data_IF_314080549922
#
_entry.id   IF_314080549922
#
_cell.length_a   1.000
_cell.length_b   1.000
_cell.length_c   1.000
_cell.angle_alpha   90.00
_cell.angle_beta   90.00
_cell.angle_gamma   90.00
#
_symmetry.space_group_name_H-M   'P 1'
#
loop_
_entity.id
_entity.type
_entity.pdbx_description
1 polymer ?
#
# COMPACT_ATOMS: atom_id res chain seq x y z
N UNK A 1 -8.49 11.23 17.76
CA UNK A 1 -8.06 12.67 16.83
C UNK A 1 -8.61 12.31 15.70
N UNK A 2 -9.64 13.52 14.98
CA UNK A 2 -9.71 13.49 13.51
C UNK A 2 -8.59 12.92 12.77
N UNK A 3 -8.94 12.30 11.51
CA UNK A 3 -7.94 12.57 10.95
C UNK A 3 -7.58 13.47 10.00
N UNK A 4 -6.24 13.87 9.71
CA UNK A 4 -5.57 14.84 9.43
C UNK A 4 -5.96 14.76 7.82
N UNK A 5 -6.41 16.23 7.55
CA UNK A 5 -6.66 16.39 5.90
C UNK A 5 -5.78 16.07 4.86
N UNK A 6 -4.63 15.82 4.98
CA UNK A 6 -3.34 15.72 4.20
C UNK A 6 -3.22 13.96 3.52
N UNK A 7 -3.62 13.51 5.20
CA UNK A 7 -4.07 11.79 4.58
C UNK A 7 -5.27 11.52 4.29
N UNK A 8 -6.26 12.39 4.48
CA UNK A 8 -7.20 11.95 3.49
C UNK A 8 -7.15 11.30 2.27
N UNK A 9 -6.77 11.76 0.94
CA UNK A 9 -6.39 10.77 -0.26
C UNK A 9 -5.17 9.61 -0.11
N UNK A 10 -4.83 9.36 0.38
CA UNK A 10 -4.12 8.33 0.92
C UNK A 10 -4.79 7.49 1.58
N UNK A 11 -5.61 7.47 2.50
CA UNK A 11 -6.55 7.07 3.38
C UNK A 11 -7.86 6.31 2.24
N UNK A 12 -7.98 7.46 1.57
CA UNK A 12 -9.10 6.58 0.26
C UNK A 12 -8.24 5.70 -1.12
N UNK A 13 -6.98 6.00 -1.34
CA UNK A 13 -6.43 5.11 -1.83
C UNK A 13 -5.94 3.60 -1.17
N UNK A 14 -5.76 3.66 -0.19
CA UNK A 14 -5.74 2.64 0.83
C UNK A 14 -7.33 2.02 0.50
N UNK A 15 -8.03 2.41 0.98
CA UNK A 15 -9.62 1.50 0.79
C UNK A 15 -9.92 1.34 -0.57
N UNK A 16 -9.40 1.46 -1.39
CA UNK A 16 -9.64 1.32 -3.29
C UNK A 16 -8.46 -0.04 -2.85
N UNK A 17 -7.53 -0.26 -2.73
CA UNK A 17 -6.72 -0.70 -2.66
C UNK A 17 -7.17 -2.02 -2.06
N UNK A 18 -7.55 -1.63 -0.42
CA UNK A 18 -8.17 -3.01 0.16
C UNK A 18 -9.24 -3.90 -0.40
N UNK A 19 -9.84 -2.76 -1.24
CA UNK A 19 -11.06 -3.62 -2.06
C UNK A 19 -10.90 -4.61 -2.87
N UNK A 20 -9.76 -4.14 -3.66
CA UNK A 20 -8.45 -4.50 -5.05
C UNK A 20 -8.18 -6.40 -4.35
N UNK A 21 -7.78 -6.22 -3.01
CA UNK A 21 -7.16 -7.43 -2.17
C UNK A 21 -8.58 -8.39 -2.30
N UNK A 22 -9.46 -7.60 -1.50
CA UNK A 22 -10.65 -8.45 -0.78
C UNK A 22 -11.62 -9.11 -2.65
N UNK A 23 -11.27 -8.19 -3.54
CA UNK A 23 -12.31 -8.60 -4.79
C UNK A 23 -11.43 -10.09 -5.21
N UNK A 24 -9.65 -10.04 -4.29
CA UNK A 24 -8.62 -10.79 -5.46
C UNK A 24 -9.21 -12.27 -4.55
N UNK A 25 -9.07 -11.82 -3.28
CA UNK A 25 -9.11 -13.43 -2.26
C UNK A 25 -10.61 -14.06 -2.13
N UNK A 26 -11.78 -13.19 -2.60
CA UNK A 26 -12.77 -13.62 -2.56
C UNK A 26 -13.11 -14.67 -3.91
N UNK A 27 -13.33 -15.78 -3.78
CA UNK A 27 -13.57 -17.05 -4.53
C UNK A 27 -14.72 -17.39 -4.73
N UNK A 28 -15.63 -16.26 -3.66
CA UNK A 28 -17.29 -16.20 -3.63
C UNK A 28 -17.55 -15.04 -4.86
N UNK A 29 -17.40 -14.11 -5.92
CA UNK A 29 -17.36 -13.50 -6.35
C UNK A 29 -17.93 -14.23 -7.99
N UNK A 30 -19.23 -14.66 -8.60
CA UNK A 30 -20.22 -14.83 -9.24
C UNK A 30 -20.06 -14.08 -10.81
N UNK A 31 -19.78 -14.75 -11.92
CA UNK A 31 -18.71 -15.71 -11.84
C UNK A 31 -17.35 -15.28 -11.86
N UNK A 32 -16.39 -15.94 -11.08
CA UNK A 32 -15.36 -16.22 -10.24
C UNK A 32 -14.51 -15.82 -11.14
N UNK A 33 -13.73 -14.61 -10.84
CA UNK A 33 -12.29 -14.64 -12.57
C UNK A 33 -11.61 -15.65 -12.48
N UNK A 34 -10.98 -15.69 -13.81
CA UNK A 34 -9.96 -16.92 -14.17
C UNK A 34 -8.88 -15.85 -13.76
N UNK A 35 -7.88 -16.67 -13.54
CA UNK A 35 -6.31 -16.40 -12.94
C UNK A 35 -5.97 -15.57 -14.14
N UNK A 36 -6.11 -15.13 -15.39
CA UNK A 36 -5.62 -14.16 -16.76
C UNK A 36 -6.62 -13.32 -15.94
N UNK A 37 -7.70 -13.22 -15.59
CA UNK A 37 -8.32 -12.04 -15.20
C UNK A 37 -8.15 -11.26 -14.15
N UNK A 38 -7.55 -12.08 -13.28
CA UNK A 38 -6.99 -11.76 -11.68
C UNK A 38 -5.70 -11.33 -12.01
N UNK A 39 -5.05 -11.96 -12.90
CA UNK A 39 -3.25 -11.07 -13.19
C UNK A 39 -3.53 -9.98 -13.90
N UNK A 40 -4.58 -9.44 -15.12
CA UNK A 40 -5.07 -8.38 -15.22
C UNK A 40 -5.33 -7.65 -14.62
N UNK A 41 -6.07 -7.43 -13.21
CA UNK A 41 -6.71 -7.08 -12.80
C UNK A 41 -5.88 -6.32 -11.91
N UNK A 42 -4.63 -7.22 -11.04
CA UNK A 42 -3.29 -7.17 -9.97
C UNK A 42 -2.69 -5.77 -10.19
N UNK A 43 -1.95 -6.41 -12.20
CA UNK A 43 -1.36 -5.44 -13.02
C UNK A 43 -2.07 -3.66 -13.23
N UNK A 44 -3.60 -4.16 -13.52
CA UNK A 44 -3.71 -2.52 -13.48
C UNK A 44 -3.52 -1.24 -12.26
N UNK A 45 -4.48 -2.79 -11.31
CA UNK A 45 -4.17 -2.19 -9.93
C UNK A 45 -2.88 -1.55 -9.34
N UNK A 46 -1.70 -2.34 -9.49
CA UNK A 46 -0.68 -1.56 -9.87
C UNK A 46 0.05 -0.44 -10.13
N UNK A 47 -0.24 -0.36 -11.53
CA UNK A 47 0.28 0.43 -12.51
C UNK A 47 -0.81 2.15 -11.97
N UNK A 48 -1.94 1.38 -11.96
CA UNK A 48 -2.90 3.33 -11.46
C UNK A 48 -3.28 3.22 -10.09
N UNK A 49 -2.84 2.48 -9.13
CA UNK A 49 -3.23 2.78 -8.06
C UNK A 49 -1.57 2.71 -6.95
N UNK A 50 -1.42 1.99 -6.63
CA UNK A 50 -0.14 1.38 -6.18
C UNK A 50 1.20 2.40 -6.64
N UNK A 51 1.62 2.38 -7.78
CA UNK A 51 2.93 3.18 -8.18
C UNK A 51 2.47 4.71 -7.57
N UNK A 52 1.60 5.31 -8.06
CA UNK A 52 0.98 7.18 -7.47
C UNK A 52 0.94 6.86 -6.11
N UNK A 53 -0.04 6.40 -5.51
CA UNK A 53 0.16 6.10 -4.07
C UNK A 53 1.99 6.35 -3.15
N UNK A 54 2.57 5.14 -3.73
CA UNK A 54 4.09 4.98 -3.45
C UNK A 54 4.55 6.35 -3.26
N UNK A 55 4.77 7.01 -4.29
CA UNK A 55 5.12 8.03 -4.74
C UNK A 55 4.47 9.43 -3.70
N UNK A 56 3.48 9.33 -3.28
CA UNK A 56 3.19 10.41 -2.04
C UNK A 56 3.46 9.77 -0.80
N UNK A 57 3.65 8.30 -0.33
CA UNK A 57 4.02 8.13 0.88
C UNK A 57 5.41 8.16 0.97
N UNK A 58 6.18 8.00 -0.05
CA UNK A 58 7.77 8.35 -0.20
C UNK A 58 8.24 10.12 -0.14
N UNK A 59 7.19 10.74 -0.20
CA UNK A 59 7.07 11.99 -0.05
C UNK A 59 7.05 12.30 1.78
N UNK A 60 6.11 11.83 2.18
CA UNK A 60 6.05 11.83 3.95
C UNK A 60 6.77 11.30 4.34
N UNK A 61 7.44 10.14 3.76
CA UNK A 61 8.67 9.31 4.75
C UNK A 61 10.01 10.21 4.61
N UNK A 62 10.22 10.54 3.50
CA UNK A 62 11.57 12.01 3.36
C UNK A 62 11.11 13.00 4.48
N UNK A 63 9.84 13.66 4.25
CA UNK A 63 9.71 14.83 5.38
C UNK A 63 9.44 14.54 6.69
N UNK A 64 9.85 12.84 6.94
CA UNK A 64 9.49 12.62 8.69
C UNK A 64 11.28 11.78 9.03
N UNK A 65 12.01 11.59 8.08
CA UNK A 65 13.00 11.17 8.14
C UNK A 65 14.11 12.10 8.96
N UNK A 66 15.00 11.51 10.14
CA UNK A 66 15.49 12.11 11.16
C UNK A 66 14.72 13.03 11.94
N UNK A 67 13.38 13.03 12.07
CA UNK A 67 12.77 13.94 13.37
C UNK A 67 12.75 12.78 14.24
N UNK A 68 12.34 11.63 14.63
CA UNK A 68 11.79 10.37 15.06
C UNK A 68 12.27 8.88 15.46
N UNK A 69 12.85 8.18 16.47
CA UNK A 69 13.73 7.70 15.99
C UNK A 69 12.98 6.02 15.40
N UNK A 70 11.81 6.27 16.12
CA UNK A 70 10.56 5.55 16.20
C UNK A 70 9.82 5.24 14.64
N UNK A 71 9.67 6.92 14.08
CA UNK A 71 9.45 6.74 12.76
C UNK A 71 10.69 6.42 11.61
N UNK A 72 11.36 6.71 12.35
CA UNK A 72 12.74 6.07 11.13
C UNK A 72 13.24 4.67 10.95
N UNK A 73 13.12 3.79 12.11
CA UNK A 73 12.76 2.55 12.12
C UNK A 73 11.73 2.15 11.33
N UNK A 74 10.15 2.52 11.61
CA UNK A 74 8.72 2.21 10.58
C UNK A 74 9.40 2.19 9.40
N UNK A 75 9.69 3.63 9.00
CA UNK A 75 9.91 4.04 7.48
C UNK A 75 10.98 2.53 6.82
N UNK A 76 11.87 2.53 7.68
CA UNK A 76 12.63 1.42 7.14
C UNK A 76 12.43 0.03 6.86
N UNK A 77 10.85 -0.45 7.65
CA UNK A 77 10.15 -1.83 7.34
C UNK A 77 9.74 -1.13 6.34
N UNK A 78 8.59 -0.26 6.10
CA UNK A 78 7.75 -0.18 5.05
C UNK A 78 8.53 0.13 3.88
N UNK A 79 9.04 0.78 3.45
CA UNK A 79 10.59 0.66 2.42
C UNK A 79 11.07 -0.65 2.05
N UNK A 80 11.00 -1.63 3.06
CA UNK A 80 11.51 -3.11 2.85
C UNK A 80 10.05 -3.70 2.38
N UNK A 81 9.20 -3.41 2.86
CA UNK A 81 7.65 -4.01 2.60
C UNK A 81 7.37 -3.45 0.67
N UNK A 82 7.48 -2.15 0.57
CA UNK A 82 7.56 -1.68 -0.77
C UNK A 82 8.60 -2.49 -2.00
N UNK A 83 10.02 -2.69 -1.27
CA UNK A 83 10.48 -3.36 -2.25
C UNK A 83 10.50 -4.81 -2.39
N UNK A 84 9.59 -5.46 -1.50
CA UNK A 84 9.63 -6.39 -1.53
C UNK A 84 8.60 -7.03 -2.40
N UNK A 85 7.09 -6.27 -2.20
CA UNK A 85 5.93 -5.82 -3.48
C UNK A 85 6.03 -5.80 -5.01
N UNK A 86 7.30 -5.01 -4.80
CA UNK A 86 7.74 -4.53 -6.00
C UNK A 86 8.64 -5.88 -6.88
N UNK A 87 9.01 -6.76 -5.97
CA UNK A 87 9.43 -8.08 -6.64
C UNK A 87 8.07 -8.98 -6.97
N UNK A 88 7.22 -9.25 -5.97
CA UNK A 88 6.21 -9.81 -6.46
C UNK A 88 5.62 -9.89 -7.37
N UNK A 89 5.67 -8.54 -7.77
CA UNK A 89 4.93 -8.27 -8.96
C UNK A 89 5.63 -8.34 -10.21
N UNK A 90 7.11 -8.19 -9.69
CA UNK A 90 8.02 -8.64 -11.12
C UNK A 90 7.68 -10.25 -11.39
N UNK A 91 7.69 -11.16 -9.90
CA UNK A 91 7.44 -12.10 -10.27
C UNK A 91 6.23 -12.76 -11.25
N UNK A 92 5.28 -11.83 -11.04
CA UNK A 92 4.07 -11.96 -12.18
C UNK A 92 4.36 -12.80 -13.53
N UNK A 93 5.33 -11.92 -13.95
CA UNK A 93 5.58 -12.16 -15.44
C UNK A 93 6.74 -13.46 -15.70
N UNK A 94 6.85 -14.22 -14.80
CA UNK A 94 8.40 -14.96 -15.20
C UNK A 94 7.14 -16.29 -14.69
N UNK A 95 6.30 -16.60 -13.26
CA UNK A 95 5.82 -17.45 -12.72
C UNK A 95 5.18 -18.43 -13.04
N UNK A 96 5.13 -19.54 -13.55
CA UNK A 96 3.24 -20.47 -13.61
C UNK A 96 2.41 -20.48 -13.15
N UNK A 97 3.02 -20.12 -11.28
CA UNK A 97 2.10 -20.38 -10.04
C UNK A 97 1.38 -18.96 -9.95
N UNK A 98 0.54 -18.67 -10.72
CA UNK A 98 0.13 -16.73 -11.24
C UNK A 98 -1.12 -16.65 -9.79
N UNK A 99 -1.88 -17.65 -10.00
CA UNK A 99 -2.47 -17.64 -8.29
C UNK A 99 -1.58 -17.81 -7.10
N UNK A 100 -1.05 -18.65 -6.82
CA UNK A 100 -0.12 -18.31 -5.57
C UNK A 100 0.40 -16.74 -5.52
N UNK A 101 1.15 -16.64 -6.27
CA UNK A 101 1.54 -15.22 -6.49
C UNK A 101 1.06 -14.04 -5.89
N UNK A 102 -0.46 -14.04 -6.96
CA UNK A 102 -1.57 -12.74 -6.74
C UNK A 102 -2.20 -13.02 -4.88
N UNK A 103 -2.11 -14.00 -4.60
CA UNK A 103 -2.35 -14.14 -3.15
C UNK A 103 -1.37 -13.46 -2.25
N UNK A 104 -0.45 -13.64 -2.43
CA UNK A 104 0.54 -13.39 -1.52
C UNK A 104 1.23 -12.20 -1.68
N UNK A 105 0.71 -11.20 -2.87
CA UNK A 105 0.36 -9.99 -3.55
C UNK A 105 -0.58 -9.16 -2.29
N UNK A 106 -2.03 -9.86 -2.41
CA UNK A 106 -2.93 -9.51 -2.02
C UNK A 106 -2.78 -9.26 -0.31
N UNK A 107 -2.17 -10.48 -0.05
CA UNK A 107 -2.08 -10.46 1.57
C UNK A 107 -0.82 -9.36 2.16
N UNK A 108 0.37 -9.33 1.60
CA UNK A 108 1.21 -8.56 1.80
C UNK A 108 0.48 -7.33 1.58
N UNK A 109 0.03 -6.40 0.94
CA UNK A 109 -0.48 -5.55 0.36
C UNK A 109 -1.76 -4.73 1.73
N UNK A 110 -2.32 -5.90 2.52
CA UNK A 110 -3.15 -5.97 3.00
C UNK A 110 -2.96 -5.70 4.74
N UNK A 111 -1.40 -6.37 4.72
CA UNK A 111 -0.94 -6.16 5.83
C UNK A 111 -0.04 -5.04 6.28
N UNK A 112 0.36 -4.39 4.65
CA UNK A 112 1.42 -3.51 4.76
C UNK A 112 0.55 -2.37 4.93
N UNK A 113 -0.55 -1.84 4.31
CA UNK A 113 -1.39 -0.84 4.35
C UNK A 113 -1.96 -0.75 5.86
N UNK A 114 -2.39 -2.15 6.61
CA UNK A 114 -2.53 -1.79 8.09
C UNK A 114 -2.20 -1.43 9.04
N UNK A 115 -0.56 -1.71 8.53
CA UNK A 115 0.17 -1.21 9.74
C UNK A 115 0.53 0.01 9.24
N UNK A 116 0.57 0.63 7.88
CA UNK A 116 0.85 1.97 7.44
C UNK A 116 -0.11 3.17 8.51
N UNK A 117 -1.72 2.65 8.41
CA UNK A 117 -2.39 3.21 8.69
C UNK A 117 -2.61 3.26 10.53
N UNK A 118 -2.52 2.06 11.08
CA UNK A 118 -2.42 1.84 12.60
C UNK A 118 -1.28 2.28 13.13
N UNK A 119 -0.12 2.86 12.54
CA UNK A 119 1.35 2.58 13.26
C UNK A 119 2.13 3.78 12.65
N UNK A 120 2.46 4.24 11.42
CA UNK A 120 2.58 5.62 10.68
C UNK A 120 1.93 6.57 10.64
N UNK A 121 1.16 6.80 10.23
CA UNK A 121 0.11 7.79 9.87
C UNK A 121 -0.60 8.48 11.16
N UNK A 122 -0.86 7.18 12.60
CA UNK A 122 -0.91 7.92 13.51
C UNK A 122 -0.05 8.70 14.32
N UNK A 123 1.11 7.63 14.15
CA UNK A 123 2.31 8.89 14.54
C UNK A 123 2.67 9.56 14.15
N UNK A 124 2.38 9.76 12.86
CA UNK A 124 2.99 11.18 11.99
C UNK A 124 1.75 12.30 12.44
N UNK A 125 0.53 12.05 11.81
CA UNK A 125 -0.79 13.08 12.88
C UNK A 125 -0.54 13.53 14.14
N UNK A 126 0.04 12.67 14.99
CA UNK A 126 -0.20 13.11 16.56
C UNK A 126 1.10 13.77 16.82
N UNK A 127 2.72 13.47 15.94
CA UNK A 127 4.06 13.71 16.78
C UNK A 127 4.36 15.08 15.43
N UNK A 128 3.96 14.83 14.54
CA UNK A 128 4.34 15.93 13.32
C UNK A 128 3.70 16.30 12.92
N UNK A 129 2.39 16.86 13.23
CA UNK A 129 1.59 17.60 12.70
C UNK A 129 1.74 18.54 11.83
N UNK A 130 2.85 19.42 12.34
CA UNK A 130 3.43 20.77 11.31
C UNK A 130 4.10 20.23 9.81
N UNK A 131 4.68 19.18 9.87
CA UNK A 131 5.47 18.16 8.71
C UNK A 131 3.89 18.36 7.56
N UNK A 132 3.28 17.56 7.98
CA UNK A 132 2.37 16.95 7.12
C UNK A 132 1.54 18.05 6.14
N UNK A 133 1.13 18.97 7.35
CA UNK A 133 0.90 20.40 6.99
C UNK A 133 1.00 21.12 5.70
N UNK A 134 2.17 20.95 5.66
CA UNK A 134 3.24 21.29 4.48
C UNK A 134 3.36 20.73 3.11
N UNK A 135 2.54 19.33 2.87
CA UNK A 135 2.67 18.86 2.20
C UNK A 135 1.28 18.76 1.27
N UNK A 136 1.29 19.20 0.04
CA UNK A 136 0.20 19.14 -1.17
C UNK A 136 0.54 17.79 -2.27
N UNK A 137 -0.62 17.08 -2.43
CA UNK A 137 -1.62 16.09 -3.23
C UNK A 137 -1.57 16.60 -4.68
#
# INVERSE_FOLDING_TARGET
MPLHATLQPLMEEHQRILQACDYLYKTEHKPALTTQERFAFVVKTFQQEMVPHQRKEQYIFDACKGKLPELDFLIAELEAEHLHLSRLYSTLTETVELDEVIDQIAEALTVHILKEEAHFYEIVQRQLPEIIDNIVW
#
